data_IF_534663271116
#
_entry.id   IF_534663271116
#
_cell.length_a   1.000
_cell.length_b   1.000
_cell.length_c   1.000
_cell.angle_alpha   90.00
_cell.angle_beta   90.00
_cell.angle_gamma   90.00
#
_symmetry.space_group_name_H-M   'P 1'
#
loop_
_entity.id
_entity.type
_entity.pdbx_description
1 polymer ?
#
# COMPACT_ATOMS: atom_id res chain seq x y z
N UNK A 1 -5.84 66.92 13.60
CA UNK A 1 -5.86 65.86 13.83
C UNK A 1 -4.16 65.76 14.09
N UNK A 2 -3.64 65.43 15.67
CA UNK A 2 -2.35 65.89 16.44
C UNK A 2 -0.96 65.36 15.91
N UNK A 3 0.13 65.56 15.82
CA UNK A 3 1.32 65.05 15.35
C UNK A 3 1.61 63.59 15.90
N UNK A 4 0.73 63.26 17.43
CA UNK A 4 1.01 62.20 18.19
C UNK A 4 0.13 60.83 17.09
N UNK A 5 -0.96 61.39 16.89
CA UNK A 5 -1.72 60.24 15.80
C UNK A 5 -1.10 59.46 14.86
N UNK A 6 -0.57 60.65 13.75
CA UNK A 6 0.48 59.78 13.11
C UNK A 6 1.60 59.36 13.29
N UNK A 7 2.43 59.49 14.17
CA UNK A 7 3.25 58.49 14.81
C UNK A 7 2.74 57.60 15.51
N UNK A 8 1.94 57.04 16.32
CA UNK A 8 1.46 55.61 16.18
C UNK A 8 0.67 55.20 14.99
N UNK A 9 0.02 56.07 14.36
CA UNK A 9 -0.33 55.27 12.90
C UNK A 9 1.25 54.91 12.06
N UNK A 10 1.99 55.38 12.38
CA UNK A 10 3.52 54.93 11.53
C UNK A 10 3.87 53.83 12.62
N UNK A 11 3.58 53.83 13.55
CA UNK A 11 4.47 52.40 13.85
C UNK A 11 3.80 51.46 13.73
N UNK A 12 2.51 51.67 14.25
CA UNK A 12 1.80 50.50 13.54
C UNK A 12 1.76 49.73 12.31
N UNK A 13 2.17 50.71 11.11
CA UNK A 13 2.48 50.17 10.17
C UNK A 13 3.47 49.74 9.99
N UNK A 14 4.98 50.45 10.53
CA UNK A 14 6.03 49.35 10.42
C UNK A 14 5.85 48.47 10.95
N UNK A 15 5.14 48.32 12.08
CA UNK A 15 5.08 46.86 12.97
C UNK A 15 4.50 45.80 12.05
N UNK A 16 3.40 46.12 11.77
CA UNK A 16 2.40 44.95 9.91
C UNK A 16 3.42 44.74 9.25
N UNK A 17 4.36 45.98 8.74
CA UNK A 17 5.69 45.62 7.20
C UNK A 17 6.34 44.45 7.78
N UNK A 18 6.93 44.68 9.02
CA UNK A 18 7.79 43.74 9.63
C UNK A 18 7.43 42.72 10.01
N UNK A 19 5.84 42.05 10.25
CA UNK A 19 5.36 40.70 10.39
C UNK A 19 5.16 40.22 9.46
N UNK A 20 4.79 40.83 8.34
CA UNK A 20 4.27 40.37 6.74
C UNK A 20 5.45 40.04 6.43
N UNK A 21 6.86 40.85 6.54
CA UNK A 21 8.22 40.55 5.93
C UNK A 21 8.41 39.32 6.97
N UNK A 22 8.48 38.63 8.13
CA UNK A 22 8.98 37.81 8.78
C UNK A 22 8.35 36.78 8.20
N UNK A 23 7.06 36.92 8.07
CA UNK A 23 6.45 35.06 7.62
C UNK A 23 6.41 35.13 6.03
N UNK A 24 7.43 35.47 4.76
CA UNK A 24 7.40 35.80 3.71
C UNK A 24 8.97 34.84 3.57
N UNK A 25 9.46 34.60 4.57
CA UNK A 25 10.93 33.86 4.38
C UNK A 25 10.95 32.54 4.41
N UNK A 26 10.11 31.92 4.81
CA UNK A 26 9.76 30.74 5.09
C UNK A 26 8.96 29.64 3.95
N UNK A 27 8.60 29.84 2.76
CA UNK A 27 7.56 29.66 2.04
C UNK A 27 8.50 28.98 0.45
N UNK A 28 9.77 28.53 0.48
CA UNK A 28 10.02 27.53 -0.62
C UNK A 28 10.10 26.11 0.09
N UNK A 29 8.99 25.73 0.31
CA UNK A 29 9.34 24.66 1.18
C UNK A 29 8.49 23.68 -0.26
N UNK A 30 9.45 22.46 -0.96
CA UNK A 30 8.81 21.60 -2.44
C UNK A 30 6.79 21.48 -1.93
N UNK A 31 6.49 21.70 -3.05
CA UNK A 31 4.89 21.11 -2.47
C UNK A 31 5.17 19.51 -2.06
N UNK A 32 5.32 19.19 -2.43
CA UNK A 32 5.87 17.50 -1.86
C UNK A 32 6.35 17.21 -0.53
N UNK A 33 6.62 18.61 0.46
CA UNK A 33 6.89 18.71 1.41
C UNK A 33 6.07 18.95 2.33
N UNK A 34 4.98 19.81 2.01
CA UNK A 34 3.25 20.23 2.36
C UNK A 34 2.42 18.93 2.91
N UNK A 35 2.58 18.06 1.14
CA UNK A 35 1.83 16.64 1.31
C UNK A 35 2.36 16.13 2.16
N UNK A 36 3.46 15.50 2.17
CA UNK A 36 4.42 14.65 3.57
C UNK A 36 3.78 14.55 4.58
N UNK A 37 4.31 16.56 4.56
CA UNK A 37 3.78 16.97 6.23
C UNK A 37 2.51 16.74 6.49
N UNK A 38 1.12 16.98 5.69
CA UNK A 38 0.18 16.44 6.02
C UNK A 38 -0.27 15.01 6.61
N UNK A 39 0.39 14.14 5.82
CA UNK A 39 0.07 12.78 6.18
C UNK A 39 1.18 12.41 6.94
N UNK A 40 1.97 12.95 7.53
CA UNK A 40 3.01 12.72 8.89
C UNK A 40 2.88 11.96 10.16
N UNK A 41 1.21 11.93 10.39
CA UNK A 41 0.71 11.43 11.87
C UNK A 41 0.43 9.78 10.86
N UNK A 42 0.16 9.87 9.97
CA UNK A 42 -0.33 8.63 9.62
C UNK A 42 0.96 7.64 9.10
N UNK A 43 1.94 8.26 8.53
CA UNK A 43 3.15 7.70 8.23
C UNK A 43 4.11 7.05 9.07
N UNK A 44 4.41 8.38 10.46
CA UNK A 44 5.24 8.08 11.21
C UNK A 44 5.30 6.79 11.97
N UNK A 45 3.69 5.86 12.41
CA UNK A 45 3.73 5.14 12.52
C UNK A 45 4.35 3.52 12.36
N UNK A 46 3.91 3.35 10.62
CA UNK A 46 4.62 1.91 10.18
C UNK A 46 6.12 2.17 9.96
N UNK A 47 6.76 3.71 10.13
CA UNK A 47 8.17 3.95 9.85
C UNK A 47 8.25 3.69 11.04
N UNK A 48 8.29 4.18 12.49
CA UNK A 48 8.82 3.52 13.52
C UNK A 48 8.52 2.50 13.51
N UNK A 49 7.81 1.64 13.04
CA UNK A 49 7.45 -0.09 13.52
C UNK A 49 8.70 -0.48 12.50
N UNK A 50 8.93 -0.17 11.25
CA UNK A 50 9.86 -0.49 10.41
C UNK A 50 11.46 -0.36 10.88
N UNK A 51 11.40 0.56 12.13
CA UNK A 51 12.59 1.10 12.11
C UNK A 51 13.08 0.10 13.80
N UNK A 52 11.88 -0.14 14.16
CA UNK A 52 12.04 -0.94 15.45
C UNK A 52 12.23 -2.53 14.86
N UNK A 53 11.47 -3.05 13.97
CA UNK A 53 11.98 -4.10 13.55
C UNK A 53 13.58 -4.18 12.98
N UNK A 54 13.80 -3.37 12.24
CA UNK A 54 15.54 -3.45 11.48
C UNK A 54 16.44 -3.26 12.92
N UNK A 55 15.91 -2.72 14.21
CA UNK A 55 16.89 -3.11 15.28
C UNK A 55 16.93 -3.98 15.62
N UNK A 56 15.95 -4.98 16.23
CA UNK A 56 15.52 -6.24 16.38
C UNK A 56 15.90 -7.08 15.74
N UNK A 57 16.27 -6.51 14.14
CA UNK A 57 16.77 -7.74 12.51
C UNK A 57 17.94 -7.48 13.31
N UNK A 58 18.90 -6.60 13.77
CA UNK A 58 20.50 -6.33 13.71
C UNK A 58 20.66 -7.11 14.95
N UNK A 59 20.20 -7.01 16.07
CA UNK A 59 20.22 -7.43 17.37
C UNK A 59 20.09 -8.82 17.27
N UNK A 60 19.35 -9.65 16.18
CA UNK A 60 19.42 -11.32 16.17
C UNK A 60 20.01 -11.77 15.46
N UNK A 61 20.81 -10.84 14.38
CA UNK A 61 21.89 -11.32 13.43
C UNK A 61 23.17 -11.46 14.13
N UNK A 62 23.15 -10.52 15.29
CA UNK A 62 24.25 -10.60 16.34
C UNK A 62 24.49 -11.74 16.98
N UNK A 63 23.41 -12.28 17.68
CA UNK A 63 23.05 -13.42 18.73
C UNK A 63 23.18 -14.79 17.67
N UNK A 64 21.97 -15.17 16.71
CA UNK A 64 22.00 -16.65 16.07
C UNK A 64 22.00 -15.84 14.56
N UNK A 65 22.99 -15.68 14.09
CA UNK A 65 23.47 -15.70 12.50
C UNK A 65 23.39 -16.58 11.59
N UNK A 66 23.00 -18.13 11.87
CA UNK A 66 22.69 -19.81 11.40
C UNK A 66 20.80 -19.36 10.78
N UNK A 67 20.45 -18.76 11.68
CA UNK A 67 19.05 -18.06 11.25
C UNK A 67 18.59 -17.07 10.82
N UNK A 68 18.95 -15.90 10.95
CA UNK A 68 18.89 -14.35 10.59
C UNK A 68 19.56 -14.03 9.14
N UNK A 69 20.18 -15.21 8.81
CA UNK A 69 20.73 -14.60 7.91
C UNK A 69 19.77 -14.83 6.44
N UNK A 70 20.44 -13.60 5.86
CA UNK A 70 19.60 -13.09 4.91
C UNK A 70 18.93 -13.86 3.71
N UNK A 71 20.13 -14.84 3.72
CA UNK A 71 19.70 -15.93 2.41
C UNK A 71 18.96 -16.94 3.32
N UNK A 72 18.61 -16.85 4.68
CA UNK A 72 17.04 -17.89 4.97
C UNK A 72 16.17 -17.76 4.41
N UNK A 73 15.09 -18.82 3.81
CA UNK A 73 13.77 -18.49 3.66
C UNK A 73 13.21 -17.93 4.20
N UNK A 74 13.25 -17.90 5.42
CA UNK A 74 12.21 -16.91 6.59
C UNK A 74 12.49 -15.58 6.74
N UNK A 75 13.69 -15.25 6.48
CA UNK A 75 14.36 -13.93 6.57
C UNK A 75 13.52 -13.47 5.06
N UNK A 76 13.95 -14.06 3.76
CA UNK A 76 13.58 -13.82 2.74
C UNK A 76 11.68 -13.49 2.85
N UNK A 77 10.97 -14.38 3.41
CA UNK A 77 9.60 -13.72 3.65
C UNK A 77 9.89 -12.37 4.16
N UNK A 78 10.45 -12.26 5.53
CA UNK A 78 10.10 -11.24 6.10
C UNK A 78 10.29 -9.88 5.40
N UNK A 79 11.89 -9.97 4.87
CA UNK A 79 12.20 -8.60 3.48
C UNK A 79 10.64 -8.59 2.71
N UNK A 80 10.11 -9.65 2.32
CA UNK A 80 9.29 -9.59 1.23
C UNK A 80 7.89 -8.96 2.09
N UNK A 81 7.63 -9.28 3.39
CA UNK A 81 6.14 -8.74 3.90
C UNK A 81 6.80 -6.52 4.33
N UNK A 82 7.73 -7.06 4.79
CA UNK A 82 8.41 -5.29 5.21
C UNK A 82 7.96 -4.23 3.94
N UNK A 83 9.41 -4.91 3.00
CA UNK A 83 9.00 -4.29 1.68
C UNK A 83 8.26 -3.72 1.44
N UNK A 84 7.20 -4.77 1.08
CA UNK A 84 5.75 -4.79 0.54
C UNK A 84 4.77 -3.74 1.20
N UNK A 85 4.87 -3.63 2.50
CA UNK A 85 4.07 -2.90 3.48
C UNK A 85 4.73 -1.67 2.98
N UNK A 86 6.17 -1.51 3.19
CA UNK A 86 7.09 -0.33 2.77
C UNK A 86 6.45 0.57 1.48
N UNK A 87 7.08 -0.09 -0.10
CA UNK A 87 6.03 0.09 -1.14
C UNK A 87 4.95 0.39 -1.25
N UNK A 88 4.12 -0.19 -0.58
CA UNK A 88 2.42 0.20 -0.23
C UNK A 88 1.99 1.96 0.08
N UNK A 89 2.87 1.73 1.30
CA UNK A 89 2.67 3.50 1.97
C UNK A 89 3.17 4.13 1.08
N UNK A 90 4.52 4.03 0.18
CA UNK A 90 5.37 4.88 -0.50
C UNK A 90 4.17 5.42 -1.92
N UNK A 91 3.71 3.99 -2.18
CA UNK A 91 2.74 4.39 -3.94
C UNK A 91 1.45 5.00 -2.99
N UNK A 92 1.22 4.80 -1.89
CA UNK A 92 -0.08 5.58 -0.91
C UNK A 92 -0.07 6.85 -1.21
N UNK A 93 1.34 7.41 -0.86
CA UNK A 93 1.72 9.65 -0.97
C UNK A 93 1.37 9.40 -2.21
N UNK A 94 1.76 8.80 -3.41
CA UNK A 94 1.30 9.34 -4.52
C UNK A 94 0.48 9.66 -5.02
N UNK A 95 -0.81 8.71 -4.55
CA UNK A 95 -2.26 8.74 -4.67
C UNK A 95 -2.40 7.77 -4.98
N UNK A 96 -1.79 6.60 -5.32
CA UNK A 96 -2.03 5.44 -5.79
C UNK A 96 -2.88 4.03 -4.81
N UNK A 97 -3.54 3.38 -5.08
CA UNK A 97 -3.94 2.00 -4.15
C UNK A 97 -2.53 1.62 -3.62
N UNK A 98 -2.85 1.03 -2.22
CA UNK A 98 -1.39 0.91 -1.64
C UNK A 98 -1.13 -0.73 -2.66
N UNK A 99 -2.32 -1.39 -2.88
CA UNK A 99 -2.34 -2.73 -3.37
C UNK A 99 -1.13 -3.10 -4.15
N UNK A 100 -1.01 -1.72 -5.08
CA UNK A 100 -0.17 -1.72 -6.66
C UNK A 100 1.41 -1.97 -5.71
N UNK A 101 1.33 -0.97 -4.61
CA UNK A 101 2.80 -0.69 -4.25
C UNK A 101 3.02 -2.40 -3.59
N UNK A 102 2.61 -2.86 -2.95
CA UNK A 102 2.20 -4.17 -2.44
C UNK A 102 2.99 -5.24 -3.65
N UNK A 103 2.16 -5.12 -4.80
CA UNK A 103 2.19 -6.05 -5.42
C UNK A 103 3.60 -5.84 -6.64
N UNK A 104 3.86 -4.96 -6.44
CA UNK A 104 5.17 -4.33 -7.16
C UNK A 104 5.90 -4.69 -6.51
N UNK A 105 6.41 -4.04 -5.42
CA UNK A 105 7.67 -5.67 -4.86
C UNK A 105 7.56 -6.53 -4.83
N UNK A 106 6.19 -7.15 -4.90
CA UNK A 106 6.69 -8.77 -4.93
C UNK A 106 6.98 -9.14 -6.42
N UNK A 107 6.44 -8.44 -7.33
CA UNK A 107 6.84 -8.83 -8.58
C UNK A 107 9.03 -8.44 -8.48
N UNK A 108 9.16 -7.16 -8.83
CA UNK A 108 10.72 -6.43 -8.28
C UNK A 108 11.46 -7.60 -7.54
N UNK A 109 11.14 -8.14 -6.19
CA UNK A 109 11.37 -9.39 -5.55
C UNK A 109 11.91 -9.91 -5.68
N UNK A 110 10.78 -10.80 -6.66
CA UNK A 110 10.74 -12.10 -7.48
C UNK A 110 11.58 -12.05 -8.76
N UNK A 111 11.61 -10.46 -9.46
CA UNK A 111 12.66 -10.71 -10.65
C UNK A 111 14.22 -10.52 -10.26
N UNK A 112 14.54 -10.27 -9.25
CA UNK A 112 15.91 -9.74 -8.30
C UNK A 112 16.71 -11.10 -8.19
N UNK A 113 15.63 -12.41 -8.32
CA UNK A 113 15.99 -13.63 -7.85
C UNK A 113 16.13 -13.65 -6.19
N UNK A 114 15.45 -12.76 -5.25
CA UNK A 114 15.01 -13.21 -3.75
C UNK A 114 14.28 -14.26 -3.88
N UNK A 115 13.25 -13.79 -4.69
CA UNK A 115 11.73 -14.71 -4.55
C UNK A 115 12.00 -16.53 -4.41
N UNK A 116 12.89 -17.08 -4.05
CA UNK A 116 13.69 -18.30 -3.93
C UNK A 116 13.13 -18.89 -2.60
N UNK A 117 12.39 -18.97 -2.10
CA UNK A 117 11.69 -19.78 -0.49
C UNK A 117 12.38 -21.56 -0.66
N UNK A 118 13.02 -21.88 -1.43
CA UNK A 118 12.98 -23.54 -0.81
C UNK A 118 13.02 -23.77 0.08
N UNK A 119 12.04 -24.83 0.55
CA UNK A 119 12.19 -25.65 2.08
C UNK A 119 10.87 -25.09 2.74
N UNK A 120 9.93 -23.68 2.46
CA UNK A 120 9.11 -23.28 2.86
C UNK A 120 7.49 -23.24 2.06
N UNK A 121 7.58 -24.04 1.11
CA UNK A 121 6.37 -23.95 -0.01
C UNK A 121 5.50 -24.50 1.10
N UNK A 122 5.35 -25.34 2.16
CA UNK A 122 4.18 -25.32 3.07
C UNK A 122 3.36 -24.37 3.54
N UNK A 123 4.48 -23.61 4.46
CA UNK A 123 4.26 -22.06 4.75
C UNK A 123 3.72 -20.99 3.98
N UNK A 124 4.14 -21.23 2.41
CA UNK A 124 3.43 -20.12 1.80
C UNK A 124 2.02 -20.31 1.24
N UNK A 125 1.63 -21.85 1.04
CA UNK A 125 0.50 -22.15 0.70
C UNK A 125 -0.67 -22.07 2.43
N UNK A 126 0.05 -22.23 2.93
CA UNK A 126 -0.90 -21.72 4.66
C UNK A 126 -1.36 -20.36 4.19
N UNK A 127 -0.23 -19.33 4.02
CA UNK A 127 -0.16 -18.38 4.29
C UNK A 127 -1.25 -17.14 2.91
N UNK A 128 -1.05 -18.22 2.07
CA UNK A 128 -2.15 -17.95 0.99
C UNK A 128 -3.18 -18.05 0.81
N UNK A 129 -3.41 -19.47 1.98
CA UNK A 129 -5.33 -20.06 2.16
C UNK A 129 -5.67 -18.96 3.35
N UNK A 130 -4.56 -18.63 4.66
CA UNK A 130 -4.85 -17.87 5.28
C UNK A 130 -5.64 -16.58 5.08
N UNK A 131 -4.71 -15.96 3.76
CA UNK A 131 -5.17 -14.61 3.55
C UNK A 131 -6.32 -14.88 2.81
N UNK A 132 -7.02 -15.60 2.16
CA UNK A 132 -7.69 -15.71 1.29
C UNK A 132 -9.05 -15.75 2.07
N UNK A 133 -8.72 -16.30 3.02
CA UNK A 133 -9.64 -16.62 4.11
C UNK A 133 -10.47 -15.59 4.55
N UNK A 134 -8.93 -14.70 5.16
CA UNK A 134 -9.25 -13.46 6.03
C UNK A 134 -9.73 -12.18 5.36
N UNK A 135 -9.67 -12.47 3.94
CA UNK A 135 -10.24 -11.07 3.24
C UNK A 135 -11.69 -11.64 2.80
N UNK A 136 -12.01 -13.19 2.76
CA UNK A 136 -13.30 -13.44 2.24
C UNK A 136 -14.42 -13.05 3.66
N UNK A 137 -13.81 -13.61 5.20
CA UNK A 137 -14.48 -13.06 6.00
C UNK A 137 -14.75 -11.81 6.45
N UNK A 138 -13.92 -11.26 6.42
CA UNK A 138 -14.00 -9.54 6.16
C UNK A 138 -14.97 -9.10 5.61
N UNK A 139 -14.94 -9.49 4.08
CA UNK A 139 -16.15 -8.86 3.02
C UNK A 139 -17.48 -9.77 3.35
N UNK A 140 -17.67 -10.67 4.28
CA UNK A 140 -18.86 -11.72 4.71
C UNK A 140 -19.18 -10.82 5.98
N UNK A 141 -18.43 -10.34 6.60
CA UNK A 141 -18.76 -10.00 8.31
C UNK A 141 -19.21 -8.36 8.23
N UNK A 142 -18.64 -7.84 6.76
CA UNK A 142 -19.38 -6.59 6.67
C UNK A 142 -20.95 -6.07 5.66
N UNK A 143 -21.60 -7.50 5.98
CA UNK A 143 -22.41 -7.53 5.38
C UNK A 143 -23.57 -7.87 5.70
N UNK A 144 -24.86 -7.36 5.85
CA UNK A 144 -25.90 -7.12 6.09
C UNK A 144 -27.35 -8.30 5.17
N UNK A 145 -27.96 -9.44 6.59
CA UNK A 145 -28.45 -10.48 5.76
C UNK A 145 -29.79 -9.87 5.11
N UNK A 146 -30.13 -8.97 5.96
CA UNK A 146 -31.76 -7.94 5.29
C UNK A 146 -31.84 -7.51 4.37
N UNK A 147 -30.45 -6.85 4.02
CA UNK A 147 -30.44 -6.15 2.64
C UNK A 147 -29.93 -7.21 1.46
N UNK A 148 -29.24 -7.92 2.03
CA UNK A 148 -28.87 -8.94 0.92
C UNK A 148 -30.17 -10.20 0.50
N UNK A 149 -30.66 -10.45 1.51
CA UNK A 149 -31.71 -11.00 0.92
C UNK A 149 -32.73 -10.47 -0.03
N UNK A 150 -32.81 -8.97 -0.12
CA UNK A 150 -33.69 -8.15 -0.79
C UNK A 150 -32.68 -7.99 -1.88
N UNK A 151 -31.21 -8.26 -2.21
CA UNK A 151 -30.94 -7.65 -3.06
C UNK A 151 -30.22 -8.70 -4.06
N UNK A 152 -30.21 -10.05 -3.52
CA UNK A 152 -29.91 -11.28 -4.07
C UNK A 152 -29.81 -11.67 -5.26
N UNK A 153 -31.17 -12.22 -5.98
CA UNK A 153 -30.98 -11.87 -7.06
C UNK A 153 -30.37 -10.59 -7.91
N UNK A 154 -30.87 -9.57 -7.72
CA UNK A 154 -30.15 -8.38 -8.68
C UNK A 154 -28.26 -8.97 -8.66
N UNK A 155 -28.00 -9.62 -7.67
CA UNK A 155 -26.36 -9.65 -7.22
C UNK A 155 -26.11 -10.60 -7.91
N UNK A 156 -26.71 -11.51 -7.82
CA UNK A 156 -26.54 -13.03 -8.52
C UNK A 156 -26.38 -12.67 -10.45
N UNK A 157 -27.29 -12.16 -10.49
CA UNK A 157 -27.45 -12.02 -12.21
C UNK A 157 -26.70 -10.80 -12.95
N UNK A 158 -25.86 -9.75 -11.81
CA UNK A 158 -25.18 -9.05 -12.10
C UNK A 158 -23.46 -9.65 -11.82
N UNK A 159 -23.46 -10.52 -11.12
CA UNK A 159 -22.24 -10.99 -10.87
C UNK A 159 -21.80 -12.61 -12.04
N UNK A 160 -23.11 -13.40 -11.76
CA UNK A 160 -22.83 -14.30 -12.50
C UNK A 160 -22.87 -14.53 -14.29
N UNK A 161 -23.70 -13.63 -14.44
CA UNK A 161 -23.81 -13.25 -16.19
C UNK A 161 -22.66 -12.58 -16.94
N UNK A 162 -22.28 -11.56 -16.23
CA UNK A 162 -21.15 -11.05 -16.51
C UNK A 162 -19.90 -11.48 -16.70
N UNK A 163 -19.94 -12.12 -15.31
CA UNK A 163 -18.00 -13.25 -15.45
C UNK A 163 -18.19 -14.56 -16.02
N UNK A 164 -19.31 -15.20 -16.77
CA UNK A 164 -19.31 -15.94 -17.33
C UNK A 164 -19.48 -15.91 -18.53
N UNK A 165 -20.00 -14.58 -19.37
CA UNK A 165 -19.30 -13.82 -20.55
C UNK A 165 -17.84 -13.34 -20.82
N UNK A 166 -17.49 -12.67 -19.80
CA UNK A 166 -16.17 -12.54 -19.51
C UNK A 166 -15.15 -13.39 -19.67
N UNK A 167 -14.80 -14.69 -19.26
CA UNK A 167 -14.76 -15.93 -18.90
C UNK A 167 -14.63 -16.69 -20.38
N UNK A 168 -15.80 -16.44 -20.92
CA UNK A 168 -16.12 -17.29 -22.27
C UNK A 168 -15.45 -16.57 -23.19
N UNK A 169 -15.28 -15.35 -23.41
CA UNK A 169 -14.65 -14.46 -24.40
C UNK A 169 -13.45 -14.69 -24.21
N UNK A 170 -12.96 -14.31 -22.60
CA UNK A 170 -11.34 -14.63 -22.21
C UNK A 170 -10.62 -15.67 -22.99
N UNK A 171 -11.87 -17.03 -22.88
CA UNK A 171 -11.12 -18.42 -23.15
C UNK A 171 -11.21 -18.78 -24.93
N UNK A 172 -12.07 -17.85 -25.43
CA UNK A 172 -12.26 -17.78 -26.86
C UNK A 172 -10.71 -16.80 -27.61
N UNK A 173 -10.70 -15.84 -27.07
CA UNK A 173 -9.36 -15.36 -27.25
C UNK A 173 -7.99 -15.79 -27.25
N UNK A 174 -7.88 -16.79 -25.85
CA UNK A 174 -6.59 -16.99 -25.47
C UNK A 174 -6.53 -18.56 -26.67
N UNK A 175 -7.49 -19.35 -26.85
CA UNK A 175 -7.37 -20.32 -28.13
C UNK A 175 -7.02 -19.58 -29.29
N UNK A 176 -7.66 -18.67 -29.51
CA UNK A 176 -7.42 -18.10 -31.02
C UNK A 176 -6.11 -17.10 -30.98
N UNK A 177 -5.78 -16.67 -29.94
CA UNK A 177 -4.18 -15.77 -30.11
C UNK A 177 -3.01 -16.41 -29.64
N UNK A 178 -3.26 -17.56 -28.12
CA UNK A 178 -2.01 -17.75 -27.80
C UNK A 178 -2.14 -19.43 -28.38
N UNK A 179 -2.89 -19.79 -29.12
CA UNK A 179 -3.55 -20.87 -29.70
C UNK A 179 -3.21 -22.13 -28.11
N UNK A 180 -3.71 -21.71 -27.13
CA UNK A 180 -4.20 -22.47 -25.83
C UNK A 180 -4.80 -23.58 -25.95
N UNK A 181 -4.85 -24.41 -25.58
CA UNK A 181 -6.19 -25.78 -24.99
C UNK A 181 -7.46 -24.84 -24.57
N UNK A 182 -8.00 -25.57 -24.54
CA UNK A 182 -9.74 -24.79 -24.09
C UNK A 182 -9.59 -24.98 -22.14
N UNK A 183 -8.87 -25.62 -21.81
CA UNK A 183 -9.02 -25.62 -20.49
C UNK A 183 -8.02 -24.69 -19.80
N UNK A 184 -7.11 -24.71 -20.12
CA UNK A 184 -6.45 -23.38 -20.03
C UNK A 184 -6.54 -21.76 -20.32
N UNK A 185 -7.58 -22.04 -21.42
CA UNK A 185 -8.16 -20.93 -21.71
C UNK A 185 -9.29 -20.19 -20.73
N UNK A 186 -10.06 -21.33 -20.66
CA UNK A 186 -11.21 -21.33 -19.44
C UNK A 186 -10.21 -20.72 -17.77
N UNK A 187 -9.09 -21.36 -17.70
CA UNK A 187 -8.32 -21.57 -16.14
C UNK A 187 -7.78 -19.35 -16.28
N UNK A 188 -7.57 -18.81 -17.66
CA UNK A 188 -7.57 -17.77 -17.96
C UNK A 188 -8.15 -16.94 -17.37
N UNK A 189 -9.45 -16.69 -17.98
CA UNK A 189 -10.24 -16.23 -18.14
C UNK A 189 -11.57 -16.17 -16.57
#
# INVERSE_FOLDING_TARGET
>A
MSGQQREEAQKVNLFNENETNNDSGYDDDPKIWKHVVRHWPVISQPLTLLVLFLLMWGVGYSILPQYTAPESPFMRLVFLFIGGQTCGIIVSLIGLPDMLGMIGWGVLYRNVGWGNFSGLEGLEAILRELALVNIMLLAGMGLDLDALRKLFGMVMRITLIPTVAETTIVAVLAVYLFNMPWLWGFLLG
#
